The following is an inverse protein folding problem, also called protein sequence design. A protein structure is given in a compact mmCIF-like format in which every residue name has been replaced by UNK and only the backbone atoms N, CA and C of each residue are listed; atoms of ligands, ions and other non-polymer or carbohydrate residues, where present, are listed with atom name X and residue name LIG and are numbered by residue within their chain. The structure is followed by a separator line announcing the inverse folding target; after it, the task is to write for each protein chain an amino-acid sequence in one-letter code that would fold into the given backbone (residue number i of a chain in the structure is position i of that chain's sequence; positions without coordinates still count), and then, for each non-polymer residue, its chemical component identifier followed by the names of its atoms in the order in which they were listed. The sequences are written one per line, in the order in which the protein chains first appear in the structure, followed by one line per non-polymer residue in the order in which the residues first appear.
data_IF_131549720598
#
_entry.id   IF_131549720598
#
_cell.length_a   1.000
_cell.length_b   1.000
_cell.length_c   1.000
_cell.angle_alpha   90.00
_cell.angle_beta   90.00
_cell.angle_gamma   90.00
#
_symmetry.space_group_name_H-M   'P 1'
#
loop_
_entity.id
_entity.type
_entity.pdbx_description
1 polymer ?
#
# COMPACT_ATOMS: atom_id res chain seq x y z
N UNK A 1 16.64 -10.35 14.07
CA UNK A 1 15.38 -10.87 14.62
C UNK A 1 14.93 -11.85 13.67
N UNK A 2 14.26 -12.66 13.98
CA UNK A 2 13.37 -13.84 13.22
C UNK A 2 12.23 -13.03 13.02
N UNK A 3 12.44 -13.15 11.51
CA UNK A 3 10.91 -12.53 10.49
C UNK A 3 9.62 -13.35 11.02
N UNK A 4 9.77 -14.65 11.67
CA UNK A 4 8.39 -15.09 12.32
C UNK A 4 7.83 -14.26 13.22
N UNK A 5 8.44 -13.95 13.97
CA UNK A 5 8.04 -13.26 15.66
C UNK A 5 7.29 -11.75 14.78
N UNK A 6 8.22 -10.96 14.03
CA UNK A 6 7.69 -9.83 13.72
C UNK A 6 6.12 -10.08 12.68
N UNK A 7 6.60 -11.28 12.27
CA UNK A 7 5.16 -11.53 11.34
C UNK A 7 3.82 -12.01 11.90
N UNK A 8 4.06 -12.72 12.71
CA UNK A 8 3.12 -12.71 14.01
C UNK A 8 2.51 -11.58 14.60
N UNK A 9 3.39 -10.95 15.16
CA UNK A 9 2.88 -9.74 15.78
C UNK A 9 2.30 -8.52 14.81
N UNK A 10 2.49 -8.28 13.79
CA UNK A 10 1.88 -7.60 12.54
C UNK A 10 0.33 -8.16 12.44
N UNK A 11 0.25 -9.63 12.28
CA UNK A 11 -0.98 -10.06 12.10
C UNK A 11 -1.58 -10.08 13.32
N UNK A 12 -1.32 -9.85 14.40
CA UNK A 12 -2.11 -9.49 15.88
C UNK A 12 -2.71 -8.09 15.55
N UNK A 13 -1.74 -7.37 15.40
CA UNK A 13 -1.94 -6.04 15.35
C UNK A 13 -2.90 -4.83 14.09
N UNK A 14 -2.28 -5.73 13.24
CA UNK A 14 -3.39 -5.19 11.87
C UNK A 14 -4.44 -6.48 10.85
N UNK A 15 -4.87 -7.09 12.08
CA UNK A 15 -5.89 -7.96 11.15
C UNK A 15 -6.22 -7.39 10.14
N UNK A 16 -6.14 -8.21 8.52
CA UNK A 16 -6.45 -7.76 7.25
C UNK A 16 -5.68 -7.00 6.65
N UNK A 17 -4.11 -6.68 7.23
CA UNK A 17 -3.25 -6.02 6.24
C UNK A 17 -2.26 -6.15 5.99
N UNK A 18 -2.07 -6.12 4.97
CA UNK A 18 -0.26 -6.54 4.57
C UNK A 18 0.91 -5.32 4.61
N UNK A 19 2.12 -6.30 4.76
CA UNK A 19 3.14 -5.36 4.69
C UNK A 19 3.93 -4.91 3.18
N UNK A 20 3.87 -4.02 2.59
CA UNK A 20 3.97 -3.87 1.05
C UNK A 20 5.42 -3.14 1.30
N UNK A 21 6.77 -3.48 1.08
CA UNK A 21 7.73 -2.85 1.08
C UNK A 21 7.55 -1.93 -0.25
N UNK A 22 7.74 -0.54 -0.34
CA UNK A 22 8.21 0.45 -1.53
C UNK A 22 9.19 0.53 -1.28
N UNK A 23 9.71 1.03 -2.76
CA UNK A 23 11.00 2.07 -3.04
C UNK A 23 10.50 3.24 -2.58
N UNK A 24 11.50 4.42 -2.30
CA UNK A 24 10.97 5.66 -1.90
C UNK A 24 10.23 6.76 -2.82
N UNK A 25 11.26 6.25 -3.91
CA UNK A 25 10.80 6.94 -5.42
C UNK A 25 9.42 6.62 -5.77
N UNK A 26 9.07 5.17 -5.43
CA UNK A 26 7.77 4.41 -5.63
C UNK A 26 6.44 5.40 -4.81
N UNK A 27 6.84 5.43 -3.38
CA UNK A 27 6.36 5.82 -2.54
C UNK A 27 5.90 7.57 -2.72
N UNK A 28 6.77 8.20 -3.22
CA UNK A 28 6.99 9.71 -3.49
C UNK A 28 5.57 9.91 -4.65
N UNK A 29 5.93 9.06 -5.91
CA UNK A 29 5.08 8.90 -7.10
C UNK A 29 3.75 8.58 -6.76
N UNK A 30 3.62 7.62 -5.64
CA UNK A 30 1.93 7.07 -5.63
C UNK A 30 1.55 8.46 -4.79
N UNK A 31 2.58 9.33 -3.39
CA UNK A 31 1.72 10.18 -2.78
C UNK A 31 1.40 11.65 -3.88
N UNK A 32 2.30 11.69 -4.69
CA UNK A 32 1.69 12.31 -5.78
C UNK A 32 0.53 12.23 -6.52
N UNK A 33 0.01 10.96 -6.78
CA UNK A 33 -0.67 10.74 -7.56
C UNK A 33 -2.16 10.43 -6.52
N UNK A 34 -1.83 10.35 -5.11
CA UNK A 34 -3.05 10.23 -4.72
C UNK A 34 -3.54 11.54 -4.56
N UNK A 35 -2.58 12.71 -3.85
CA UNK A 35 -3.17 13.99 -4.64
C UNK A 35 -3.30 14.82 -5.36
N UNK A 36 -3.19 14.06 -6.61
CA UNK A 36 -3.42 14.53 -7.97
C UNK A 36 -5.20 14.38 -8.35
N UNK A 37 -5.81 12.82 -7.37
CA UNK A 37 -6.78 12.33 -7.44
C UNK A 37 -7.49 12.78 -6.12
N UNK A 38 -7.09 13.45 -5.22
CA UNK A 38 -7.80 13.78 -4.28
C UNK A 38 -8.30 12.32 -3.43
N UNK A 39 -7.49 11.30 -3.15
CA UNK A 39 -7.70 10.10 -2.81
C UNK A 39 -7.43 10.41 -0.97
N UNK A 40 -7.63 9.67 -0.10
CA UNK A 40 -7.83 9.47 1.46
C UNK A 40 -6.48 8.62 1.77
N UNK A 41 -6.37 7.55 1.27
CA UNK A 41 -5.49 6.49 1.28
C UNK A 41 -4.71 5.61 0.39
N UNK A 42 -3.45 5.13 0.25
CA UNK A 42 -2.45 4.67 -0.61
C UNK A 42 -3.23 3.52 -0.85
N UNK A 43 -4.17 2.99 0.38
CA UNK A 43 -5.28 1.71 -0.12
C UNK A 43 -5.78 2.29 -1.73
N UNK A 44 -6.53 3.25 -1.58
CA UNK A 44 -7.42 3.65 -2.05
C UNK A 44 -6.64 4.05 -4.15
N UNK A 45 -5.44 4.96 -3.48
CA UNK A 45 -4.35 4.91 -5.26
C UNK A 45 -3.98 3.84 -5.40
N UNK A 46 -3.64 2.37 -4.68
CA UNK A 46 -3.50 1.43 -5.26
C UNK A 46 -4.98 0.99 -6.10
N UNK A 47 -5.81 0.64 -5.27
CA UNK A 47 -7.33 0.26 -6.07
C UNK A 47 -7.51 0.92 -7.17
N UNK A 48 -7.22 2.61 -7.18
CA UNK A 48 -7.20 3.02 -8.51
C UNK A 48 -6.65 2.93 -9.77
N UNK A 49 -5.14 2.34 -9.27
CA UNK A 49 -4.45 2.47 -10.36
C UNK A 49 -4.76 0.75 -10.95
N UNK A 50 -5.10 0.15 -10.03
CA UNK A 50 -5.28 -1.52 -10.56
C UNK A 50 -6.58 -1.73 -11.44
N UNK A 51 -7.39 -0.76 -10.82
CA UNK A 51 -8.29 -0.82 -11.49
C UNK A 51 -8.75 0.12 -12.69
N UNK A 52 -7.52 0.91 -13.04
CA UNK A 52 -7.35 1.26 -14.37
C UNK A 52 -6.60 0.54 -15.25
N UNK A 53 -5.55 -0.36 -14.72
CA UNK A 53 -4.79 -1.56 -15.50
C UNK A 53 -5.76 -2.63 -15.99
N UNK A 54 -7.05 -3.06 -14.86
CA UNK A 54 -8.09 -4.06 -15.40
C UNK A 54 -9.07 -3.44 -16.64
N UNK A 55 -9.15 -2.20 -17.11
CA UNK A 55 -9.47 -1.63 -17.77
C UNK A 55 -9.06 -1.88 -19.16
N UNK A 56 -8.20 -2.40 -19.46
CA UNK A 56 -7.39 -2.38 -20.92
C UNK A 56 -7.37 -3.67 -21.44
#
# INVERSE_FOLDING_TARGET
MPVAVWRDLMTQHYPNTGWLRLNRDTLDELAAYKSQHGLLSFDDAISSLISREEIR
#
